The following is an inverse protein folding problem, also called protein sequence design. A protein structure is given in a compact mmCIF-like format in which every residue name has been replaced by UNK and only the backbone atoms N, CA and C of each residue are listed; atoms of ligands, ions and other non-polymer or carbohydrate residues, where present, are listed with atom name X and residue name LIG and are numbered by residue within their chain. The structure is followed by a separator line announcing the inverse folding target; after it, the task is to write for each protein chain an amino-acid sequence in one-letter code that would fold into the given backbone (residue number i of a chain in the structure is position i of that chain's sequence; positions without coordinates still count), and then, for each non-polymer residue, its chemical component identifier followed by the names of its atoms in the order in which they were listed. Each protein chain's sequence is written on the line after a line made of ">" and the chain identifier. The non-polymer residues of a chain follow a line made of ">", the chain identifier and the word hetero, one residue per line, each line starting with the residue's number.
data_IF_438669532668
#
_entry.id   IF_438669532668
#
_cell.length_a   1.000
_cell.length_b   1.000
_cell.length_c   1.000
_cell.angle_alpha   90.00
_cell.angle_beta   90.00
_cell.angle_gamma   90.00
#
_symmetry.space_group_name_H-M   'P 1'
#
loop_
_entity.id
_entity.type
_entity.pdbx_description
1 polymer ?
#
# COMPACT_ATOMS: atom_id res chain seq x y z
N UNK A 1 -2.78 -2.62 13.58
CA UNK A 1 -3.00 -1.57 14.11
C UNK A 1 -4.66 -1.88 14.86
N UNK A 2 -4.61 -1.41 15.93
CA UNK A 2 -6.13 -1.55 16.77
C UNK A 2 -6.97 -0.41 17.09
N UNK A 3 -7.93 -0.49 17.17
CA UNK A 3 -8.77 1.14 17.11
C UNK A 3 -8.51 0.95 18.88
N UNK A 4 -9.39 1.86 19.26
CA UNK A 4 -9.28 2.29 20.85
C UNK A 4 -10.60 1.24 21.58
N UNK A 5 -11.32 0.21 21.20
CA UNK A 5 -12.02 -0.52 21.11
C UNK A 5 -11.30 -2.12 21.52
N UNK A 6 -9.92 -2.40 20.51
CA UNK A 6 -8.73 -2.96 20.96
C UNK A 6 -9.58 -3.83 19.66
N UNK A 7 -10.01 -3.25 18.51
CA UNK A 7 -10.56 -4.38 17.36
C UNK A 7 -9.29 -3.82 16.47
N UNK A 8 -9.13 -4.89 15.36
CA UNK A 8 -8.18 -4.84 14.42
C UNK A 8 -8.72 -3.95 13.50
N UNK A 9 -8.39 -2.86 13.30
CA UNK A 9 -8.39 -1.55 12.06
C UNK A 9 -7.60 -1.47 11.56
N UNK A 10 -6.72 -2.26 11.13
CA UNK A 10 -5.59 -2.12 9.65
C UNK A 10 -4.76 -2.85 10.30
N UNK A 11 -3.60 -3.45 8.91
CA UNK A 11 -2.73 -4.33 9.50
C UNK A 11 -1.39 -3.64 7.85
N UNK A 12 -0.61 -4.25 8.58
CA UNK A 12 0.50 -4.32 6.89
C UNK A 12 1.63 -5.37 7.29
N UNK A 13 2.33 -5.48 6.03
CA UNK A 13 3.63 -6.42 5.90
C UNK A 13 4.89 -5.40 5.40
N UNK A 14 5.84 -5.89 6.06
CA UNK A 14 7.18 -5.46 5.12
C UNK A 14 8.34 -6.81 4.79
N UNK A 15 8.23 -6.80 3.36
CA UNK A 15 9.55 -7.80 3.25
C UNK A 15 10.59 -7.55 2.62
N UNK A 16 11.41 -7.90 3.14
CA UNK A 16 12.89 -7.67 2.75
C UNK A 16 13.46 -8.08 1.26
N UNK A 17 13.60 -7.63 0.25
CA UNK A 17 14.13 -7.82 -1.00
C UNK A 17 15.32 -8.04 -1.21
N UNK A 18 16.01 -8.55 -2.26
CA UNK A 18 17.49 -8.03 -2.49
C UNK A 18 17.45 -6.42 -2.87
N UNK A 19 16.78 -5.72 -3.08
CA UNK A 19 16.91 -4.48 -3.90
C UNK A 19 16.20 -3.52 -3.01
N UNK A 20 15.35 -3.72 -2.73
CA UNK A 20 14.15 -2.74 -1.86
C UNK A 20 13.35 -3.40 -0.74
N UNK A 21 12.77 -2.84 0.33
CA UNK A 21 11.90 -3.21 1.43
C UNK A 21 10.77 -2.96 0.77
N UNK A 22 9.83 -4.33 0.76
CA UNK A 22 8.34 -3.66 -0.31
C UNK A 22 7.71 -3.52 1.14
N UNK A 23 6.72 -2.70 1.41
CA UNK A 23 5.72 -2.42 1.83
C UNK A 23 4.55 -2.98 1.18
N UNK A 24 4.08 -4.08 1.98
CA UNK A 24 2.67 -4.70 1.17
C UNK A 24 2.31 -5.55 1.73
N UNK A 25 0.98 -6.18 1.87
CA UNK A 25 -0.28 -5.40 1.21
C UNK A 25 -0.16 -4.56 3.13
N UNK A 26 -0.72 -2.89 2.35
CA UNK A 26 -1.87 -2.43 3.45
C UNK A 26 -2.79 -1.66 3.44
N UNK A 27 -3.55 -2.54 4.73
CA UNK A 27 -4.98 -2.55 4.64
C UNK A 27 -5.23 -1.86 6.00
N UNK A 28 -6.30 -0.48 5.26
CA UNK A 28 -6.74 0.76 6.37
C UNK A 28 -7.94 0.58 6.41
N UNK A 29 -8.68 0.85 7.40
CA UNK A 29 -10.26 1.70 6.83
C UNK A 29 -9.82 3.20 6.35
N UNK A 30 -8.76 3.91 6.93
CA UNK A 30 -9.16 5.23 6.58
C UNK A 30 -7.31 5.44 6.20
N UNK A 31 -7.39 6.71 5.67
CA UNK A 31 -6.34 7.50 4.98
C UNK A 31 -5.00 7.32 6.50
N UNK A 32 -5.41 7.94 6.74
CA UNK A 32 -4.50 8.38 8.35
C UNK A 32 -3.84 6.93 9.12
N UNK A 33 -4.75 5.92 9.23
CA UNK A 33 -4.25 4.53 9.17
C UNK A 33 -3.21 3.83 8.38
N UNK A 34 -3.66 4.40 6.77
CA UNK A 34 -2.61 3.50 6.14
C UNK A 34 -0.90 4.38 5.54
N UNK A 35 -1.26 5.64 6.57
CA UNK A 35 -0.26 6.72 7.00
C UNK A 35 0.65 5.71 7.88
N UNK A 36 0.22 5.80 9.04
CA UNK A 36 1.01 5.62 10.16
C UNK A 36 1.37 4.03 10.11
N UNK A 37 0.83 2.83 9.25
CA UNK A 37 1.52 1.69 8.40
C UNK A 37 2.48 1.94 7.93
N UNK A 38 2.80 3.01 6.86
CA UNK A 38 3.77 2.99 6.24
C UNK A 38 4.83 3.59 7.22
N UNK A 39 4.79 4.67 7.89
CA UNK A 39 5.54 5.46 8.92
C UNK A 39 6.17 3.77 9.78
N UNK A 40 5.56 3.01 10.51
CA UNK A 40 5.78 2.05 11.83
C UNK A 40 6.57 1.09 10.52
N UNK A 41 6.18 0.68 9.06
CA UNK A 41 6.93 -0.51 9.00
C UNK A 41 8.18 -0.14 7.96
N UNK A 42 8.15 1.60 7.52
CA UNK A 42 9.55 2.15 7.04
C UNK A 42 10.42 2.48 7.95
N UNK A 43 10.02 2.51 9.45
CA UNK A 43 10.96 3.10 10.97
C UNK A 43 12.43 2.32 10.94
N UNK A 44 13.32 3.43 10.66
CA UNK A 44 14.80 2.89 11.32
C UNK A 44 15.51 2.28 9.99
N UNK A 45 14.53 1.54 9.03
CA UNK A 45 15.32 1.23 7.81
C UNK A 45 15.85 2.59 6.70
N UNK A 46 17.16 2.01 6.46
CA UNK A 46 18.13 3.19 5.90
C UNK A 46 18.10 2.37 4.20
N UNK A 47 17.23 1.30 3.73
CA UNK A 47 17.45 0.84 2.28
C UNK A 47 16.48 1.88 1.69
N UNK A 48 16.53 1.11 0.15
CA UNK A 48 15.18 1.60 -1.03
C UNK A 48 13.97 1.00 -0.33
N UNK A 49 12.75 1.60 -0.08
CA UNK A 49 11.64 1.36 -0.39
C UNK A 49 10.95 1.03 -1.41
N UNK A 50 10.01 0.18 -1.90
CA UNK A 50 9.08 0.28 -2.61
C UNK A 50 7.83 0.01 -1.89
N UNK A 51 6.54 0.52 -2.44
CA UNK A 51 4.85 0.33 -2.59
C UNK A 51 4.58 0.13 -3.97
N UNK A 52 3.76 -0.74 -3.71
CA UNK A 52 2.64 -1.03 -5.14
C UNK A 52 1.26 -0.42 -4.38
N UNK A 53 0.96 0.46 -5.15
CA UNK A 53 -0.52 1.15 -4.96
C UNK A 53 -1.61 0.74 -5.77
N UNK A 54 -2.63 0.29 -5.38
CA UNK A 54 -3.92 0.51 -6.81
C UNK A 54 -4.67 2.00 -7.38
N UNK A 55 -5.00 1.72 -8.50
CA UNK A 55 -5.65 3.37 -8.47
C UNK A 55 -6.29 3.63 -7.36
N UNK A 56 -7.29 4.46 -7.73
CA UNK A 56 -8.28 5.63 -6.39
C UNK A 56 -7.66 5.44 -5.40
N UNK A 57 -6.38 5.73 -5.05
CA UNK A 57 -5.94 5.92 -3.76
C UNK A 57 -4.74 7.35 -3.63
N UNK A 58 -5.61 8.64 -4.73
CA UNK A 58 -4.93 9.72 -5.10
C UNK A 58 -4.50 10.68 -3.87
N UNK A 59 -4.71 10.81 -2.60
CA UNK A 59 -4.34 11.66 -1.48
C UNK A 59 -3.00 10.67 -0.66
N UNK A 60 -3.51 9.27 -0.86
CA UNK A 60 -2.25 8.31 -0.66
C UNK A 60 -0.94 8.55 -1.38
N UNK A 61 -1.22 8.84 -2.60
CA UNK A 61 0.06 8.97 -3.35
C UNK A 61 0.66 10.55 -3.43
N UNK A 62 -0.13 11.60 -3.12
CA UNK A 62 0.40 12.58 -2.64
C UNK A 62 1.25 12.41 -1.67
N UNK A 63 0.84 12.04 -0.27
CA UNK A 63 1.71 11.78 1.06
C UNK A 63 2.86 10.88 0.57
N UNK A 64 2.84 9.49 -0.14
CA UNK A 64 4.10 9.16 -0.59
C UNK A 64 4.53 9.96 -1.19
N UNK A 65 4.30 11.03 -2.40
CA UNK A 65 5.20 11.52 -2.55
C UNK A 65 5.83 12.60 -1.81
N UNK A 66 5.44 13.44 -0.82
CA UNK A 66 6.03 14.18 0.26
C UNK A 66 7.08 13.47 1.24
N UNK A 67 6.68 12.00 1.59
CA UNK A 67 7.57 11.16 2.36
C UNK A 67 8.75 10.87 1.20
N UNK A 68 8.99 11.42 -0.03
CA UNK A 68 10.13 11.45 -0.89
C UNK A 68 9.95 9.88 -1.80
N UNK A 69 9.16 9.53 -2.46
CA UNK A 69 8.58 8.35 -2.95
C UNK A 69 8.54 8.93 -4.64
N UNK A 70 8.87 8.27 -4.93
CA UNK A 70 8.83 8.56 -6.77
C UNK A 70 8.00 7.53 -7.68
N UNK A 71 7.30 8.00 -8.65
CA UNK A 71 6.87 6.84 -9.29
C UNK A 71 7.46 5.81 -10.23
N UNK A 72 7.69 5.07 -9.98
CA UNK A 72 8.86 3.58 -10.77
C UNK A 72 7.79 3.03 -12.15
N UNK A 73 7.10 3.00 -11.95
CA UNK A 73 6.51 2.39 -12.90
C UNK A 73 5.04 2.45 -12.58
N UNK A 74 3.86 2.24 -13.75
CA UNK A 74 2.75 2.05 -13.58
C UNK A 74 1.61 1.43 -14.98
N UNK A 75 2.43 -0.84 -14.62
CA UNK A 75 1.97 -1.35 -15.36
C UNK A 75 0.09 -1.26 -15.66
N UNK A 76 -0.52 -1.68 -16.62
CA UNK A 76 -2.19 -1.41 -16.94
C UNK A 76 -2.30 -3.03 -16.28
N UNK A 77 -3.61 -2.64 -15.51
CA UNK A 77 -3.73 -3.80 -14.50
C UNK A 77 -4.78 -4.84 -15.80
N UNK A 78 -4.95 -5.90 -16.21
CA UNK A 78 -5.41 -6.43 -16.74
C UNK A 78 -6.75 -7.89 -16.40
N UNK A 79 -7.75 -7.58 -16.81
CA UNK A 79 -9.10 -8.97 -16.57
C UNK A 79 -9.05 -9.56 -17.93
N UNK A 80 -9.58 -10.86 -17.85
CA UNK A 80 -10.01 -11.83 -18.91
C UNK A 80 -11.44 -12.32 -18.46
N UNK A 81 -12.17 -12.06 -19.93
CA UNK A 81 -13.55 -12.38 -20.06
C UNK A 81 -14.29 -11.62 -18.78
N UNK A 82 -14.18 -10.32 -18.46
CA UNK A 82 -14.94 -9.25 -17.71
C UNK A 82 -14.34 -8.13 -18.54
N UNK A 83 -15.58 -7.44 -18.44
CA UNK A 83 -15.80 -5.55 -18.96
C UNK A 83 -15.68 -4.68 -17.79
N UNK A 84 -15.52 -5.10 -16.72
CA UNK A 84 -14.90 -4.47 -15.18
C UNK A 84 -14.06 -5.20 -14.63
N UNK A 85 -13.31 -4.35 -13.98
CA UNK A 85 -12.63 -5.17 -12.65
C UNK A 85 -14.12 -4.88 -11.38
N UNK A 86 -13.68 -5.87 -10.87
CA UNK A 86 -14.35 -6.11 -9.46
C UNK A 86 -13.95 -4.28 -8.44
N UNK A 87 -15.45 -4.43 -7.80
CA UNK A 87 -15.04 -3.11 -6.96
C UNK A 87 -14.39 -3.24 -5.89
N UNK A 88 -13.35 -2.80 -5.48
CA UNK A 88 -12.45 -2.91 -4.39
C UNK A 88 -13.57 -1.67 -3.16
N UNK A 89 -13.36 -1.92 -1.79
CA UNK A 89 -13.71 -1.60 -0.99
C UNK A 89 -13.12 -0.49 -0.44
N UNK A 90 -12.21 0.14 -1.35
CA UNK A 90 -11.04 1.27 -0.95
C UNK A 90 -10.30 0.92 0.59
N UNK A 91 -10.22 -0.06 1.16
CA UNK A 91 -9.86 -0.33 2.27
C UNK A 91 -7.70 -0.50 2.00
N UNK A 92 -7.83 -1.46 0.81
CA UNK A 92 -6.11 -1.65 0.27
C UNK A 92 -5.41 -0.42 -0.43
N UNK A 93 -4.92 0.19 0.74
CA UNK A 93 -3.77 0.89 -0.14
C UNK A 93 -2.45 0.67 -0.52
N UNK A 94 -2.03 -0.96 -0.61
CA UNK A 94 -0.80 -1.28 -1.25
C UNK A 94 -1.26 -2.42 -1.01
N UNK A 95 -0.82 -3.08 -2.29
CA UNK A 95 -0.63 -4.77 -2.54
C UNK A 95 0.85 -5.64 -1.82
N UNK A 96 0.60 -6.79 -2.03
CA UNK A 96 1.55 -7.45 -1.63
C UNK A 96 3.19 -7.65 -2.86
N UNK A 97 2.39 -7.45 -3.50
CA UNK A 97 3.56 -7.77 -4.67
C UNK A 97 2.67 -7.94 -6.25
N UNK A 98 3.16 -7.12 -7.15
CA UNK A 98 2.50 -7.12 -8.50
C UNK A 98 1.73 -8.38 -8.90
N UNK A 99 1.99 -9.40 -8.01
CA UNK A 99 1.26 -10.48 -8.67
C UNK A 99 0.13 -11.13 -8.08
N UNK A 100 0.06 -10.05 -7.25
CA UNK A 100 -1.30 -10.26 -5.93
C UNK A 100 -2.30 -9.03 -6.44
N UNK A 101 -1.76 -8.01 -7.68
CA UNK A 101 -3.10 -6.87 -7.53
C UNK A 101 -2.95 -6.18 -8.93
#
# INVERSE_FOLDING_TARGET
>A
MKGQDGAVIGYGLSVEGPVNLILGPIVAFDLQGAKQIVEQLASGYQGKLRIDVPSGHEEFLVFLEQCGFQKASQPPIMIRNAEKLPERNGHLYAIAAQAFG
#
